data_IF_838244460777
#
_entry.id   IF_838244460777
#
_cell.length_a   1.000
_cell.length_b   1.000
_cell.length_c   1.000
_cell.angle_alpha   90.00
_cell.angle_beta   90.00
_cell.angle_gamma   90.00
#
_symmetry.space_group_name_H-M   'P 1'
#
loop_
_entity.id
_entity.type
_entity.pdbx_description
1 polymer ?
#
# COMPACT_ATOMS: atom_id res chain seq x y z
N UNK A 1 6.41 0.45 -0.85
CA UNK A 1 6.37 1.63 -0.71
C UNK A 1 7.76 2.52 0.05
N UNK A 2 8.07 2.09 0.70
CA UNK A 2 9.52 2.61 1.39
C UNK A 2 9.35 2.38 3.30
N UNK A 3 10.19 3.00 4.08
CA UNK A 3 10.07 2.91 5.34
C UNK A 3 9.05 3.67 5.84
N UNK A 4 8.74 3.65 7.02
CA UNK A 4 7.54 4.28 7.46
C UNK A 4 7.77 6.15 7.66
N UNK A 5 8.92 6.22 8.04
CA UNK A 5 9.96 7.67 8.08
C UNK A 5 10.33 8.29 6.52
N UNK A 6 9.76 9.04 6.23
CA UNK A 6 10.13 9.24 4.81
C UNK A 6 11.84 9.53 4.69
N UNK A 7 12.56 10.81 6.06
CA UNK A 7 13.41 10.79 5.95
C UNK A 7 14.79 9.11 5.63
N UNK A 8 14.14 7.97 6.00
CA UNK A 8 14.72 6.90 6.07
C UNK A 8 14.06 5.89 4.97
N UNK A 9 13.23 6.82 4.32
CA UNK A 9 13.04 5.94 2.92
C UNK A 9 14.08 6.28 1.41
N UNK A 10 14.30 4.87 0.79
CA UNK A 10 14.98 5.02 -0.19
C UNK A 10 14.55 5.99 -1.49
N UNK A 11 15.27 6.87 -2.10
CA UNK A 11 14.87 7.72 -3.26
C UNK A 11 14.47 6.42 -4.47
N UNK A 12 13.81 6.89 -4.88
CA UNK A 12 12.63 6.51 -6.22
C UNK A 12 11.63 5.49 -5.04
N UNK A 13 11.29 5.33 -3.84
CA UNK A 13 10.31 4.74 -3.36
C UNK A 13 9.36 5.79 -3.01
N UNK A 14 7.94 5.35 -3.07
CA UNK A 14 7.00 6.40 -3.07
C UNK A 14 6.69 7.25 -1.56
N UNK A 15 7.39 7.05 -0.62
CA UNK A 15 7.49 7.58 0.61
C UNK A 15 9.04 8.33 0.58
N UNK A 16 10.06 7.99 -0.08
CA UNK A 16 11.34 8.67 -0.43
C UNK A 16 11.31 10.00 -1.00
N UNK A 17 10.07 9.43 -2.16
CA UNK A 17 10.03 10.83 -3.23
C UNK A 17 8.96 11.80 -3.22
N UNK A 18 7.74 11.48 -2.12
CA UNK A 18 6.51 11.77 -1.95
C UNK A 18 6.20 12.15 -0.32
N UNK A 19 6.48 11.65 0.63
CA UNK A 19 6.08 11.62 1.83
C UNK A 19 7.16 13.19 2.42
N UNK A 20 6.18 14.00 3.43
CA UNK A 20 6.68 14.88 4.12
C UNK A 20 7.16 14.69 5.33
N UNK A 21 6.51 13.52 6.58
CA UNK A 21 7.02 13.08 7.68
C UNK A 21 6.43 12.10 8.13
N UNK A 22 6.42 11.28 9.64
CA UNK A 22 6.03 10.34 9.28
C UNK A 22 4.49 10.30 9.88
N UNK A 23 3.82 11.33 9.78
CA UNK A 23 2.19 11.36 10.29
C UNK A 23 1.39 11.52 8.55
N UNK A 24 2.32 11.91 7.95
CA UNK A 24 1.61 12.71 6.08
C UNK A 24 3.19 11.56 5.43
N UNK A 25 3.12 10.60 5.37
CA UNK A 25 3.97 9.85 4.80
C UNK A 25 3.39 9.00 3.37
N UNK A 26 2.34 9.63 3.03
CA UNK A 26 2.02 9.94 1.64
C UNK A 26 0.58 8.67 1.45
N UNK A 27 1.54 7.31 1.41
CA UNK A 27 0.21 6.12 1.87
C UNK A 27 0.56 4.98 2.64
N UNK A 28 -0.54 4.52 3.13
CA UNK A 28 -0.65 3.16 4.33
C UNK A 28 -0.96 2.08 2.89
N UNK A 29 -0.21 0.91 3.91
CA UNK A 29 -0.34 -0.37 3.15
C UNK A 29 0.02 -1.80 4.37
N UNK A 30 -0.79 -2.64 4.34
CA UNK A 30 -0.45 -3.67 5.07
C UNK A 30 0.70 -4.29 5.24
N UNK A 31 1.64 -4.30 6.76
CA UNK A 31 2.18 -4.89 6.87
C UNK A 31 2.46 -6.20 6.84
N UNK A 32 1.40 -6.91 7.18
CA UNK A 32 1.61 -8.87 7.17
C UNK A 32 0.33 -9.04 6.03
N UNK A 33 0.23 -10.50 5.71
CA UNK A 33 -0.74 -11.14 5.58
C UNK A 33 -1.91 -11.35 6.06
N UNK A 34 -2.06 -11.10 7.39
CA UNK A 34 -2.76 -11.26 8.43
C UNK A 34 -3.45 -10.01 8.39
N UNK A 35 -2.81 -8.78 8.58
CA UNK A 35 -3.45 -7.79 8.60
C UNK A 35 -4.22 -7.17 7.32
N UNK A 36 -3.33 -7.42 6.23
CA UNK A 36 -4.39 -7.43 5.01
C UNK A 36 -5.43 -7.76 4.73
N UNK A 37 -5.75 -9.07 5.04
CA UNK A 37 -6.69 -9.81 5.23
C UNK A 37 -7.93 -9.19 6.39
N UNK A 38 -7.23 -8.60 7.59
CA UNK A 38 -8.52 -7.77 8.20
C UNK A 38 -8.61 -6.43 7.49
N UNK A 39 -7.52 -5.55 7.04
CA UNK A 39 -7.97 -4.13 6.35
C UNK A 39 -8.66 -4.50 5.40
N UNK A 40 -8.73 -5.24 4.39
CA UNK A 40 -9.39 -5.22 3.10
C UNK A 40 -11.02 -5.84 3.43
N UNK A 41 -11.18 -6.92 4.98
CA UNK A 41 -12.91 -6.59 5.09
C UNK A 41 -13.06 -5.49 5.83
N UNK A 42 -12.40 -4.85 6.38
CA UNK A 42 -12.67 -3.59 6.99
C UNK A 42 -13.07 -2.44 6.02
N UNK A 43 -12.48 -2.48 5.22
CA UNK A 43 -12.82 -1.78 3.88
C UNK A 43 -13.68 -1.16 2.86
N UNK A 44 -13.64 -2.79 2.26
CA UNK A 44 -14.14 -2.90 1.38
C UNK A 44 -15.44 -4.69 1.69
N UNK A 45 -16.62 -4.15 0.93
CA UNK A 45 -17.68 -5.18 1.30
C UNK A 45 -17.00 -5.91 -0.06
N UNK A 46 -17.71 -7.37 -0.03
CA UNK A 46 -17.37 -8.64 -0.64
C UNK A 46 -17.19 -8.29 -2.61
N UNK A 47 -18.86 -7.22 -2.64
CA UNK A 47 -18.95 -7.20 -4.17
C UNK A 47 -18.09 -5.94 -4.25
N UNK A 48 -17.24 -5.28 -3.86
CA UNK A 48 -16.42 -4.18 -4.18
C UNK A 48 -15.48 -4.87 -4.88
N UNK A 49 -15.41 -6.28 -4.55
CA UNK A 49 -14.17 -6.72 -5.00
C UNK A 49 -14.28 -7.78 -5.82
N UNK A 50 -13.34 -6.99 -7.53
CA UNK A 50 -13.44 -8.06 -8.68
C UNK A 50 -12.81 -8.97 -8.96
N UNK A 51 -13.35 -10.31 -9.64
CA UNK A 51 -12.44 -11.28 -10.32
C UNK A 51 -12.21 -10.58 -11.69
N UNK A 52 -11.03 -10.15 -12.38
CA UNK A 52 -11.31 -10.42 -13.76
C UNK A 52 -10.11 -10.84 -14.34
N UNK A 53 -9.49 -11.73 -15.79
CA UNK A 53 -8.30 -12.56 -16.06
C UNK A 53 -7.05 -11.13 -16.82
N UNK A 54 -6.53 -11.33 -15.94
CA UNK A 54 -5.14 -10.05 -16.81
C UNK A 54 -4.40 -10.73 -17.60
N UNK A 55 -4.33 -10.79 -18.91
CA UNK A 55 -3.10 -11.21 -19.90
C UNK A 55 -2.16 -9.94 -19.40
N UNK A 56 -1.26 -10.61 -18.93
CA UNK A 56 0.17 -9.59 -19.23
C UNK A 56 0.75 -9.94 -20.15
N UNK A 57 0.91 -8.90 -21.36
CA UNK A 57 1.82 -9.37 -22.40
C UNK A 57 3.11 -9.97 -22.32
N UNK A 58 3.41 -10.81 -23.45
CA UNK A 58 4.98 -11.67 -23.71
C UNK A 58 5.70 -10.63 -23.52
#
# INVERSE_FOLDING_TARGET
MGATDPVKAKAGTIRGDFGLDIEHNSVHGSDSVETAEKEIKLFFSEDEIFNYRQEIGS
#
